data_IF_374775331346
#
_entry.id   IF_374775331346
#
_cell.length_a   1.000
_cell.length_b   1.000
_cell.length_c   1.000
_cell.angle_alpha   90.00
_cell.angle_beta   90.00
_cell.angle_gamma   90.00
#
_symmetry.space_group_name_H-M   'P 1'
#
loop_
_entity.id
_entity.type
_entity.pdbx_description
1 polymer ?
#
# COMPACT_ATOMS: atom_id res chain seq x y z
N UNK A 1 -16.13 -3.48 -2.25
CA UNK A 1 -16.55 -2.58 -2.90
C UNK A 1 -17.11 -2.48 -4.72
N UNK A 2 -17.27 -1.18 -5.33
CA UNK A 2 -16.86 -1.77 -6.61
C UNK A 2 -15.62 -1.46 -7.10
N UNK A 3 -15.02 -2.43 -8.12
CA UNK A 3 -14.11 -2.68 -8.28
C UNK A 3 -13.58 -1.56 -9.31
N UNK A 4 -12.48 -1.21 -8.71
CA UNK A 4 -11.96 0.32 -9.00
C UNK A 4 -10.48 -0.22 -10.30
N UNK A 5 -10.33 -0.66 -10.17
CA UNK A 5 -8.71 -1.04 -10.94
C UNK A 5 -8.09 -1.97 -10.47
N UNK A 6 -6.70 -2.51 -11.55
CA UNK A 6 -5.89 -3.46 -10.76
C UNK A 6 -4.44 -3.08 -11.49
N UNK A 7 -3.15 -3.47 -10.73
CA UNK A 7 -1.90 -2.78 -10.71
C UNK A 7 -1.48 -2.73 -12.40
N UNK A 8 -2.28 -3.49 -13.20
CA UNK A 8 -1.66 -3.13 -14.96
C UNK A 8 -1.89 -2.76 -15.44
N UNK A 9 -3.18 -1.48 -14.83
CA UNK A 9 -3.45 -0.45 -15.34
C UNK A 9 -1.90 0.70 -15.20
N UNK A 10 -1.21 0.44 -14.00
CA UNK A 10 0.03 1.31 -13.88
C UNK A 10 0.86 1.07 -14.95
N UNK A 11 1.46 -0.29 -15.59
CA UNK A 11 1.82 -0.17 -16.30
C UNK A 11 1.43 -0.11 -17.95
N UNK A 12 0.20 -0.16 -18.34
CA UNK A 12 -0.19 0.52 -19.60
C UNK A 12 -0.42 1.46 -19.76
N UNK A 13 -0.47 2.30 -18.71
CA UNK A 13 -0.82 4.00 -19.42
C UNK A 13 0.87 4.65 -18.71
N UNK A 14 1.29 5.01 -19.50
CA UNK A 14 2.86 5.89 -19.16
C UNK A 14 2.41 7.52 -18.40
N UNK A 15 1.10 7.79 -17.63
CA UNK A 15 1.20 8.77 -17.17
C UNK A 15 1.27 8.58 -15.91
N UNK A 16 1.71 6.93 -15.48
CA UNK A 16 1.67 6.11 -14.33
C UNK A 16 3.28 5.44 -14.09
N UNK A 17 4.19 5.77 -15.24
CA UNK A 17 5.55 5.77 -15.38
C UNK A 17 6.42 6.22 -14.21
N UNK A 18 5.86 7.10 -13.41
CA UNK A 18 7.05 7.54 -12.34
C UNK A 18 6.60 5.96 -10.54
N UNK A 19 5.51 5.39 -11.45
CA UNK A 19 4.89 4.03 -10.32
C UNK A 19 5.57 2.90 -10.96
N UNK A 20 6.47 2.84 -11.88
CA UNK A 20 7.02 1.78 -12.35
C UNK A 20 7.72 0.67 -11.30
N UNK A 21 7.54 -0.46 -11.36
CA UNK A 21 8.60 -1.39 -10.27
C UNK A 21 10.23 -1.85 -11.15
N UNK A 22 10.37 -1.24 -10.17
CA UNK A 22 12.22 -1.45 -10.65
C UNK A 22 12.80 -1.72 -9.08
N UNK A 23 14.01 -2.66 -9.82
CA UNK A 23 15.01 -3.12 -8.62
C UNK A 23 14.56 -3.91 -7.58
N UNK A 24 13.63 -4.06 -7.96
CA UNK A 24 12.80 -5.38 -6.94
C UNK A 24 12.15 -4.79 -5.62
N UNK A 25 11.88 -3.77 -6.10
CA UNK A 25 11.46 -2.99 -4.61
C UNK A 25 10.19 -2.31 -4.89
N UNK A 26 9.65 -1.96 -4.26
CA UNK A 26 8.36 -1.30 -3.82
C UNK A 26 8.53 -0.35 -2.33
N UNK A 27 7.86 0.98 -2.63
CA UNK A 27 8.09 1.86 -1.21
C UNK A 27 6.49 2.00 -1.22
N UNK A 28 6.59 1.61 0.50
CA UNK A 28 4.57 2.03 0.56
C UNK A 28 4.80 3.29 2.08
N UNK A 29 3.42 3.98 1.67
CA UNK A 29 3.38 4.82 2.69
C UNK A 29 2.89 4.24 4.26
N UNK A 30 3.52 4.62 5.36
CA UNK A 30 3.55 3.52 6.26
C UNK A 30 2.61 4.12 7.28
N UNK A 31 1.47 4.66 7.02
CA UNK A 31 -0.11 4.76 7.86
C UNK A 31 -0.79 3.97 7.13
N UNK A 32 -1.55 3.43 7.92
CA UNK A 32 -3.00 2.73 7.95
C UNK A 32 -4.34 3.39 7.78
N UNK A 33 -4.34 3.61 6.09
CA UNK A 33 -5.76 4.12 5.71
C UNK A 33 -6.85 3.91 6.58
N UNK A 34 -7.25 3.16 7.58
CA UNK A 34 -8.04 3.14 8.60
C UNK A 34 -8.29 4.49 9.50
N UNK A 35 -6.94 4.14 10.35
CA UNK A 35 -7.26 5.50 11.26
C UNK A 35 -5.80 6.16 11.54
N UNK A 36 -4.69 6.06 10.65
CA UNK A 36 -3.40 6.61 10.43
C UNK A 36 -2.27 5.87 11.64
N UNK A 37 -2.41 4.81 12.39
CA UNK A 37 -1.65 3.92 12.77
C UNK A 37 -0.72 3.47 11.99
N UNK A 38 0.69 3.30 12.73
CA UNK A 38 1.90 2.88 12.20
C UNK A 38 1.70 1.79 11.98
N UNK A 39 2.10 0.81 10.90
CA UNK A 39 1.87 -0.17 10.56
C UNK A 39 3.35 -0.82 11.26
N UNK A 40 3.39 -2.16 11.65
CA UNK A 40 4.25 -3.29 11.81
C UNK A 40 4.84 -4.04 10.85
N UNK A 41 5.60 -4.32 10.99
CA UNK A 41 6.00 -6.09 10.34
C UNK A 41 6.25 -7.09 11.39
N UNK A 42 5.69 -7.92 11.58
CA UNK A 42 5.61 -9.20 12.18
C UNK A 42 5.94 -8.74 13.74
N UNK A 43 5.37 -7.81 14.37
CA UNK A 43 5.36 -7.57 15.87
C UNK A 43 4.80 -8.99 16.64
N UNK A 44 4.33 -9.84 16.48
CA UNK A 44 4.17 -10.60 17.72
C UNK A 44 4.46 -11.75 17.16
N UNK A 45 4.46 -12.82 16.96
CA UNK A 45 4.53 -14.17 16.39
C UNK A 45 3.33 -14.89 16.73
N UNK A 46 2.71 -15.11 15.76
CA UNK A 46 0.92 -15.49 15.74
C UNK A 46 0.78 -16.27 14.35
N UNK A 47 -0.29 -17.29 14.37
CA UNK A 47 -0.71 -17.23 13.14
C UNK A 47 -0.98 -16.60 11.82
N UNK A 48 -1.05 -15.20 12.35
CA UNK A 48 -1.52 -14.13 11.81
C UNK A 48 -0.23 -13.56 11.59
N UNK A 49 0.77 -13.81 11.74
CA UNK A 49 2.37 -13.03 11.57
C UNK A 49 3.39 -13.91 11.61
N UNK A 50 3.28 -15.19 11.62
CA UNK A 50 4.09 -16.29 11.59
C UNK A 50 4.54 -16.33 9.95
N UNK A 51 5.72 -16.21 10.03
CA UNK A 51 6.87 -15.77 9.24
C UNK A 51 6.81 -17.14 7.48
N UNK A 52 6.33 -16.55 6.74
CA UNK A 52 5.51 -17.28 5.33
C UNK A 52 5.71 -16.47 4.34
N UNK A 53 7.04 -16.65 3.81
CA UNK A 53 7.95 -15.60 2.71
C UNK A 53 7.03 -15.97 1.06
N UNK A 54 5.61 -16.32 1.14
CA UNK A 54 4.61 -16.70 0.13
C UNK A 54 3.89 -15.20 -0.71
N UNK A 55 3.78 -15.04 -1.62
CA UNK A 55 3.22 -14.55 -2.47
C UNK A 55 1.51 -14.82 -2.32
N UNK A 56 1.04 -13.58 -2.24
CA UNK A 56 -1.01 -13.85 -1.94
C UNK A 56 -1.33 -13.94 -0.78
N UNK A 57 -0.64 -13.09 0.37
CA UNK A 57 -1.14 -12.44 1.46
C UNK A 57 -2.42 -12.93 1.76
N UNK A 58 -3.17 -13.30 2.50
CA UNK A 58 -4.57 -13.78 2.79
C UNK A 58 -4.51 -13.69 4.54
N UNK A 59 -5.71 -13.67 4.73
CA UNK A 59 -6.24 -14.26 6.28
C UNK A 59 -5.66 -15.41 6.67
N UNK A 60 -5.34 -16.50 5.63
CA UNK A 60 -4.72 -17.54 5.90
C UNK A 60 -3.05 -17.78 5.91
N UNK A 61 -2.59 -16.79 5.63
CA UNK A 61 -1.01 -16.54 5.96
C UNK A 61 0.03 -15.86 4.86
N UNK A 62 0.93 -15.81 4.54
CA UNK A 62 1.73 -15.08 4.16
C UNK A 62 2.17 -14.16 4.17
N UNK A 63 3.02 -13.43 3.16
CA UNK A 63 3.53 -12.36 3.10
C UNK A 63 2.76 -11.03 3.52
N UNK A 64 2.57 -10.42 4.73
CA UNK A 64 1.56 -9.28 5.14
C UNK A 64 2.19 -8.17 6.09
N UNK A 65 1.94 -6.81 5.90
CA UNK A 65 2.19 -5.64 6.84
C UNK A 65 0.96 -5.83 7.44
N UNK A 66 1.36 -5.57 9.25
CA UNK A 66 -0.08 -5.34 10.12
C UNK A 66 -0.07 -4.21 10.52
N UNK A 67 -1.33 -3.85 10.98
CA UNK A 67 -2.09 -2.90 11.55
C UNK A 67 -1.78 -3.18 12.83
N UNK A 68 -1.81 -2.93 14.13
CA UNK A 68 -1.61 -3.20 15.25
C UNK A 68 -2.88 -2.86 15.70
N UNK A 69 -3.41 -1.69 15.49
CA UNK A 69 -4.42 -0.59 16.13
C UNK A 69 -6.09 -2.07 15.92
N UNK A 70 -6.42 -2.43 14.69
CA UNK A 70 -7.66 -2.87 14.37
C UNK A 70 -7.08 -4.08 13.81
N UNK A 71 -5.69 -4.55 13.48
CA UNK A 71 -5.56 -6.01 12.98
C UNK A 71 -5.99 -5.70 11.23
N UNK A 72 -5.63 -4.72 10.46
CA UNK A 72 -5.64 -4.49 9.01
C UNK A 72 -4.61 -5.48 8.49
N UNK A 73 -4.46 -5.93 7.55
CA UNK A 73 -3.42 -6.78 6.77
C UNK A 73 -3.49 -6.24 5.41
N UNK A 74 -2.03 -6.19 4.92
CA UNK A 74 -1.22 -5.81 3.87
C UNK A 74 -0.88 -6.59 2.90
N UNK A 75 -0.85 -7.02 1.82
CA UNK A 75 0.37 -8.21 0.84
C UNK A 75 0.88 -7.05 0.16
N UNK A 76 1.75 -6.76 0.76
CA UNK A 76 2.87 -5.87 -0.41
C UNK A 76 3.32 -6.97 -1.83
N UNK A 77 2.96 -8.16 -2.02
CA UNK A 77 2.65 -8.36 -3.52
C UNK A 77 2.03 -8.48 -4.68
N UNK A 78 1.42 -7.81 -4.20
CA UNK A 78 -0.11 -7.30 -5.38
C UNK A 78 -0.05 -5.57 -4.98
N UNK A 79 -0.41 -5.62 -6.23
CA UNK A 79 -1.01 -3.73 -6.45
C UNK A 79 -1.90 -3.81 -6.81
N UNK A 80 -3.11 -2.95 -6.26
CA UNK A 80 -4.64 -2.69 -6.93
C UNK A 80 -4.59 -1.11 -6.66
N UNK A 81 -5.57 -0.71 -7.45
CA UNK A 81 -6.37 0.45 -7.70
C UNK A 81 -7.49 0.58 -6.65
N UNK A 82 -7.15 1.78 -5.78
CA UNK A 82 -8.17 2.07 -4.73
C UNK A 82 -8.44 3.67 -4.87
N UNK A 83 -9.82 4.17 -4.38
CA UNK A 83 -10.02 5.46 -4.28
C UNK A 83 -10.19 5.75 -2.47
N UNK A 84 -9.62 6.53 -2.24
CA UNK A 84 -9.55 7.77 -0.80
C UNK A 84 -10.28 9.25 -0.80
N UNK A 85 -10.19 9.03 0.41
CA UNK A 85 -10.58 10.99 0.25
C UNK A 85 -9.61 11.83 0.71
N UNK A 86 -9.09 12.96 0.55
CA UNK A 86 -8.33 14.06 1.41
C UNK A 86 -9.07 14.07 2.58
N UNK A 87 -8.52 13.98 3.67
CA UNK A 87 -8.77 14.21 4.95
C UNK A 87 -9.27 15.69 5.58
N UNK A 88 -8.86 16.70 4.93
CA UNK A 88 -8.61 17.92 4.86
C UNK A 88 -10.02 18.89 3.72
N UNK A 89 -10.52 18.02 2.64
CA UNK A 89 -11.21 19.03 1.74
C UNK A 89 -12.56 17.94 1.28
N UNK A 90 -12.17 17.04 1.53
CA UNK A 90 -13.22 15.82 1.21
C UNK A 90 -13.03 15.30 -0.14
N UNK A 91 -11.95 15.46 -0.70
CA UNK A 91 -12.31 15.36 -2.41
C UNK A 91 -11.84 14.06 -2.00
N UNK A 92 -12.42 13.00 -3.33
CA UNK A 92 -12.15 11.90 -3.59
C UNK A 92 -11.18 12.01 -4.59
N UNK A 93 -9.97 10.68 -4.40
CA UNK A 93 -8.78 10.82 -5.30
C UNK A 93 -8.51 9.18 -5.20
N UNK A 94 -8.22 8.85 -6.81
CA UNK A 94 -7.47 7.42 -7.17
C UNK A 94 -6.09 7.23 -6.59
N UNK A 95 -5.65 6.44 -6.52
CA UNK A 95 -3.82 6.63 -6.03
C UNK A 95 -3.97 4.57 -6.32
N UNK A 96 -2.47 4.12 -6.24
CA UNK A 96 -2.21 2.63 -6.40
C UNK A 96 -1.48 2.63 -5.00
N UNK A 97 -1.54 0.80 -4.82
CA UNK A 97 -1.47 0.69 -3.53
C UNK A 97 -1.22 -0.76 -3.22
N UNK A 98 -0.73 -1.05 -2.44
CA UNK A 98 -0.40 -2.51 -1.79
C UNK A 98 -1.80 -2.77 -1.16
N UNK A 99 -2.22 -4.35 -1.61
CA UNK A 99 -3.72 -4.95 -1.84
C UNK A 99 -4.08 -4.95 -0.16
N UNK A 100 -5.56 -5.06 0.55
CA UNK A 100 -6.00 -4.71 1.43
C UNK A 100 -6.27 -6.06 1.84
N UNK A 101 -5.72 -7.34 2.37
CA UNK A 101 -6.09 -8.49 2.38
C UNK A 101 -7.07 -9.08 3.81
N UNK A 102 -7.35 -8.15 4.65
CA UNK A 102 -8.27 -8.65 5.74
C UNK A 102 -8.25 -7.27 6.87
N UNK A 103 -8.68 -7.11 7.98
CA UNK A 103 -9.85 -6.39 8.77
C UNK A 103 -10.47 -4.95 8.34
N UNK A 104 -10.52 -3.53 8.98
CA UNK A 104 -11.08 -2.95 8.93
C UNK A 104 -11.05 -1.30 8.03
N UNK A 105 -9.66 -1.65 7.24
CA UNK A 105 -8.90 -0.69 7.01
C UNK A 105 -10.00 -0.40 5.37
N UNK A 106 -10.41 0.31 4.66
CA UNK A 106 -11.22 0.66 3.97
C UNK A 106 -10.70 0.24 2.60
N UNK A 107 -9.46 0.22 2.50
CA UNK A 107 -8.36 0.25 1.42
C UNK A 107 -7.32 -0.23 1.34
N UNK A 108 -6.31 -0.91 0.27
CA UNK A 108 -4.62 -1.07 0.25
C UNK A 108 -4.46 0.37 0.54
N UNK A 109 -2.66 -0.06 1.21
CA UNK A 109 -1.50 1.30 1.33
C UNK A 109 -0.96 1.87 0.00
N UNK A 110 -1.19 3.36 0.08
CA UNK A 110 -0.67 4.38 -1.06
C UNK A 110 1.21 3.79 -1.60
N UNK A 111 1.20 3.30 -2.64
CA UNK A 111 2.65 2.93 -3.30
C UNK A 111 3.52 4.62 -3.20
N UNK A 112 4.42 4.67 -3.18
CA UNK A 112 5.93 5.99 -3.21
C UNK A 112 6.11 5.67 -4.18
N UNK A 113 6.05 6.61 -5.14
CA UNK A 113 7.09 6.79 -6.55
C UNK A 113 8.64 7.00 -5.94
N UNK A 114 9.54 6.41 -6.48
CA UNK A 114 10.93 6.37 -6.04
C UNK A 114 11.74 6.30 -7.12
N UNK A 115 13.23 6.43 -7.21
CA UNK A 115 14.72 6.58 -7.65
C UNK A 115 15.25 5.72 -7.49
N UNK A 116 16.28 5.14 -7.98
CA UNK A 116 17.66 4.39 -7.40
C UNK A 116 19.38 5.36 -7.78
N UNK A 117 19.39 6.14 -6.89
CA UNK A 117 20.30 7.39 -7.77
C UNK A 117 21.98 6.24 -7.35
N UNK A 118 22.37 5.61 -7.50
CA UNK A 118 23.64 4.90 -7.21
C UNK A 118 22.82 4.07 -5.41
N UNK A 119 23.28 4.52 -4.75
CA UNK A 119 23.19 3.60 -3.49
C UNK A 119 22.06 4.84 -2.84
N UNK A 120 21.51 5.74 -2.83
CA UNK A 120 20.58 6.08 -2.63
C UNK A 120 18.98 5.87 -3.17
N UNK A 121 18.15 5.61 -2.21
CA UNK A 121 16.98 5.70 -2.64
C UNK A 121 15.96 7.32 -2.26
N UNK A 122 15.56 7.47 -3.07
CA UNK A 122 15.26 9.20 -3.13
C UNK A 122 13.63 8.70 -3.28
N UNK A 123 12.36 9.46 -3.04
CA UNK A 123 11.43 9.70 -3.01
C UNK A 123 10.83 10.63 -4.10
N UNK A 124 9.95 10.96 -4.73
CA UNK A 124 9.32 11.68 -5.79
C UNK A 124 8.28 12.15 -5.07
N UNK A 125 8.01 12.99 -5.28
CA UNK A 125 7.27 14.07 -4.69
C UNK A 125 5.62 14.10 -5.91
N UNK A 126 5.83 13.54 -7.10
CA UNK A 126 4.65 13.30 -7.75
C UNK A 126 3.50 13.11 -7.49
N UNK A 127 2.92 12.29 -6.45
CA UNK A 127 1.68 11.58 -5.76
C UNK A 127 1.60 12.31 -4.12
N UNK A 128 2.35 13.27 -3.58
CA UNK A 128 2.09 13.18 -2.27
C UNK A 128 0.42 14.08 -1.93
N UNK A 129 -0.35 14.18 -2.56
CA UNK A 129 -1.57 14.22 -2.54
C UNK A 129 -2.20 12.36 -2.27
N UNK A 130 -1.92 11.68 -2.63
CA UNK A 130 -1.94 10.28 -2.20
C UNK A 130 -2.31 10.03 -0.63
N UNK A 131 -1.27 11.10 0.22
CA UNK A 131 -1.25 10.58 1.19
C UNK A 131 -1.90 11.88 2.35
N UNK A 132 -3.18 12.42 1.97
CA UNK A 132 -3.73 13.18 2.15
C UNK A 132 -5.20 12.79 2.93
N UNK A 133 -5.29 11.34 3.05
CA UNK A 133 -5.91 10.64 3.44
C UNK A 133 -5.84 10.63 5.38
N UNK A 134 -4.55 10.99 5.26
CA UNK A 134 -3.95 11.20 6.99
C UNK A 134 -3.38 12.19 7.18
N UNK A 135 -4.06 13.29 7.28
CA UNK A 135 -3.90 14.63 8.48
C UNK A 135 -3.50 14.44 9.93
#
# INVERSE_FOLDING_TARGET
>A
GAYIGYGGEMEEDATFSDLAIHNNMIIVFSRCPHLCCILGWQLVPNDFTADTWYPGGTDSGGNKLFCICHSSRYDPTMIEKNQNRNRTNGTMFEYFGIKLTGGPAPVGMPLIPFEVNGDVIEALPTYIDWYTFCD
#
